data_IF_330326434448
#
_entry.id   IF_330326434448
#
_cell.length_a   1.000
_cell.length_b   1.000
_cell.length_c   1.000
_cell.angle_alpha   90.00
_cell.angle_beta   90.00
_cell.angle_gamma   90.00
#
_symmetry.space_group_name_H-M   'P 1'
#
loop_
_entity.id
_entity.type
_entity.pdbx_description
1 polymer ?
#
# COMPACT_ATOMS: atom_id res chain seq x y z
N UNK A 1 49.13 -28.63 2.56
CA UNK A 1 49.56 -27.49 2.31
C UNK A 1 50.06 -26.79 0.87
N UNK A 2 49.10 -26.07 0.53
CA UNK A 2 48.84 -25.99 -0.67
C UNK A 2 50.59 -24.92 -1.07
N UNK A 3 50.79 -25.60 -2.10
CA UNK A 3 52.22 -25.15 -2.66
C UNK A 3 51.53 -24.17 -3.45
N UNK A 4 51.88 -22.91 -3.07
CA UNK A 4 51.74 -21.33 -3.58
C UNK A 4 53.17 -21.50 -5.09
N UNK A 5 52.23 -21.07 -6.26
CA UNK A 5 53.58 -20.61 -7.11
C UNK A 5 54.40 -19.28 -6.72
N UNK A 6 55.71 -19.83 -7.36
CA UNK A 6 56.59 -18.18 -6.92
C UNK A 6 56.13 -16.76 -6.69
N UNK A 7 54.88 -17.10 -8.36
CA UNK A 7 54.42 -15.72 -8.64
C UNK A 7 53.35 -15.53 -7.32
N UNK A 8 52.58 -16.18 -6.99
CA UNK A 8 51.81 -15.75 -5.94
C UNK A 8 52.48 -15.73 -4.49
N UNK A 9 53.57 -16.05 -4.29
CA UNK A 9 54.03 -15.87 -2.80
C UNK A 9 54.96 -14.66 -2.94
N UNK A 10 55.47 -14.06 -4.39
CA UNK A 10 55.75 -12.72 -4.52
C UNK A 10 54.93 -11.96 -4.69
N UNK A 11 53.73 -11.71 -5.40
CA UNK A 11 52.44 -10.92 -5.55
C UNK A 11 52.21 -10.58 -3.58
N UNK A 12 51.83 -11.66 -2.79
CA UNK A 12 51.60 -11.90 -1.14
C UNK A 12 52.74 -10.96 -0.69
N UNK A 13 54.15 -10.83 -1.52
CA UNK A 13 55.50 -10.15 -0.10
C UNK A 13 54.95 -8.73 -0.76
N UNK A 14 54.66 -8.54 -1.78
CA UNK A 14 54.24 -6.96 -2.15
C UNK A 14 53.30 -6.37 -1.86
N UNK A 15 52.44 -7.09 -1.30
CA UNK A 15 51.22 -6.86 -0.46
C UNK A 15 51.52 -6.48 0.84
N UNK A 16 52.26 -7.39 1.56
CA UNK A 16 52.81 -7.29 2.75
C UNK A 16 53.53 -5.94 2.60
N UNK A 17 54.62 -5.77 1.90
CA UNK A 17 55.59 -4.21 1.53
C UNK A 17 54.39 -3.12 1.49
N UNK A 18 53.35 -3.13 0.72
CA UNK A 18 52.45 -1.90 1.08
C UNK A 18 51.91 -1.55 1.80
N UNK A 19 51.18 -2.84 2.73
CA UNK A 19 50.79 -2.55 4.32
C UNK A 19 51.60 -1.65 5.40
N UNK A 20 52.89 -1.86 5.05
CA UNK A 20 53.64 -1.93 6.97
C UNK A 20 53.39 0.04 6.99
N UNK A 21 52.75 0.84 6.04
CA UNK A 21 52.65 2.34 6.07
C UNK A 21 51.02 2.90 5.20
N UNK A 22 50.66 3.11 6.33
CA UNK A 22 49.22 3.81 5.54
C UNK A 22 48.74 4.73 4.36
N UNK A 23 49.88 5.18 3.84
CA UNK A 23 50.14 6.48 2.78
C UNK A 23 49.62 5.12 1.60
N UNK A 24 50.11 3.83 1.62
CA UNK A 24 49.15 2.93 0.55
C UNK A 24 48.17 2.82 0.83
N UNK A 25 47.37 2.91 1.62
CA UNK A 25 45.68 2.71 1.99
C UNK A 25 45.55 3.54 1.30
N UNK A 26 45.90 5.08 1.19
CA UNK A 26 44.89 6.59 1.03
C UNK A 26 45.43 6.24 -0.75
N UNK A 27 46.64 5.91 -1.09
CA UNK A 27 47.26 6.22 -2.40
C UNK A 27 45.97 4.82 -3.28
N UNK A 28 46.11 3.75 -2.69
CA UNK A 28 45.31 2.45 -3.62
C UNK A 28 43.60 2.98 -3.42
N UNK A 29 43.39 3.22 -2.21
CA UNK A 29 41.88 3.74 -2.30
C UNK A 29 41.49 4.71 -3.64
N UNK A 30 42.26 5.19 -3.56
CA UNK A 30 42.34 6.32 -5.10
C UNK A 30 42.41 5.98 -6.36
N UNK A 31 43.38 4.76 -5.99
CA UNK A 31 43.30 4.16 -7.70
C UNK A 31 42.29 3.04 -7.52
N UNK A 32 41.79 2.57 -7.15
CA UNK A 32 40.83 1.48 -6.87
C UNK A 32 39.50 2.59 -7.25
N UNK A 33 38.78 3.91 -6.65
CA UNK A 33 38.10 4.56 -7.72
C UNK A 33 38.02 4.97 -8.54
N UNK A 34 39.38 5.33 -9.23
CA UNK A 34 39.62 5.41 -10.78
C UNK A 34 39.71 4.21 -11.28
N UNK A 35 40.08 2.68 -11.38
CA UNK A 35 39.51 1.72 -11.52
C UNK A 35 38.45 1.58 -11.96
N UNK A 36 37.71 1.82 -10.86
CA UNK A 36 36.11 1.83 -10.85
C UNK A 36 35.86 2.58 -12.01
N UNK A 37 36.11 3.48 -11.99
CA UNK A 37 35.41 4.78 -12.85
C UNK A 37 35.57 4.56 -14.27
N UNK A 38 37.22 4.16 -14.90
CA UNK A 38 37.63 3.97 -16.11
C UNK A 38 37.58 2.22 -16.83
N UNK A 39 37.68 1.51 -15.67
CA UNK A 39 37.53 0.17 -16.12
C UNK A 39 39.13 -0.35 -15.90
N UNK A 40 40.39 0.35 -16.20
CA UNK A 40 41.67 0.49 -16.59
C UNK A 40 42.20 1.13 -15.14
N UNK A 41 43.50 0.69 -14.71
CA UNK A 41 44.62 1.11 -13.84
C UNK A 41 45.25 2.37 -14.81
N UNK A 42 44.52 3.45 -14.01
CA UNK A 42 44.79 4.79 -14.84
C UNK A 42 44.52 6.27 -13.94
N UNK A 43 45.03 7.20 -14.69
CA UNK A 43 44.64 8.44 -13.95
C UNK A 43 45.82 9.25 -12.91
N UNK A 44 46.03 9.86 -12.06
CA UNK A 44 46.43 10.37 -10.67
C UNK A 44 45.35 10.25 -9.50
N UNK A 45 46.08 10.13 -8.27
CA UNK A 45 45.70 10.02 -7.19
C UNK A 45 46.94 11.22 -6.14
N UNK A 46 45.95 12.32 -5.89
CA UNK A 46 46.79 13.32 -5.12
C UNK A 46 46.73 13.04 -3.38
N UNK A 47 47.27 12.75 -2.68
CA UNK A 47 47.35 12.92 -1.00
C UNK A 47 48.25 14.25 -0.68
N UNK A 48 47.67 14.96 0.63
CA UNK A 48 47.79 15.56 1.27
C UNK A 48 47.95 15.74 3.05
N UNK A 49 49.06 15.94 3.23
CA UNK A 49 48.64 16.17 5.04
C UNK A 49 49.96 14.87 5.09
N UNK A 50 50.51 14.27 4.40
CA UNK A 50 51.38 13.20 4.56
C UNK A 50 52.20 12.94 5.95
N UNK A 51 52.57 12.15 6.92
CA UNK A 51 53.30 12.47 7.94
C UNK A 51 55.01 12.03 7.23
N UNK A 52 56.09 12.58 7.98
CA UNK A 52 57.65 12.25 7.80
C UNK A 52 58.04 10.72 7.26
N UNK A 53 57.53 10.02 7.91
CA UNK A 53 57.57 8.39 7.80
C UNK A 53 56.69 7.51 6.33
N UNK A 54 55.40 8.66 6.38
CA UNK A 54 54.73 8.64 5.15
C UNK A 54 55.72 8.94 3.61
N UNK A 55 56.21 10.10 3.57
CA UNK A 55 57.17 10.97 2.86
C UNK A 55 58.38 9.94 2.73
N UNK A 56 58.96 9.26 3.45
CA UNK A 56 59.96 8.50 3.55
C UNK A 56 59.99 7.54 2.58
N UNK A 57 58.80 6.59 2.73
CA UNK A 57 58.01 5.46 2.02
C UNK A 57 57.86 5.93 0.85
N UNK A 58 57.52 6.91 0.48
CA UNK A 58 57.35 7.46 -1.31
C UNK A 58 58.38 7.42 -1.55
N UNK A 59 59.06 8.01 -0.69
CA UNK A 59 60.89 8.62 -1.31
C UNK A 59 61.62 7.31 -1.60
N UNK A 60 61.53 6.35 -0.51
CA UNK A 60 61.98 4.96 -0.92
C UNK A 60 61.42 4.28 -2.34
N UNK A 61 60.31 4.36 -2.44
CA UNK A 61 59.50 3.46 -3.45
C UNK A 61 60.19 3.61 -4.93
N UNK A 62 59.81 5.58 -5.19
CA UNK A 62 59.53 6.31 -6.44
C UNK A 62 61.17 6.99 -6.77
N UNK A 63 61.76 6.25 -5.67
CA UNK A 63 63.56 7.05 -6.17
C UNK A 63 63.34 8.32 -6.12
N UNK A 64 62.93 9.50 -5.50
CA UNK A 64 62.57 10.78 -5.69
C UNK A 64 62.16 11.32 -4.86
N UNK A 65 62.49 12.63 -4.24
CA UNK A 65 62.68 13.58 -3.00
C UNK A 65 61.20 13.94 -3.29
N UNK A 66 60.59 14.19 -2.25
CA UNK A 66 59.29 14.42 -1.49
C UNK A 66 59.52 15.88 -0.96
N UNK A 67 60.54 16.17 0.27
CA UNK A 67 60.82 16.39 1.35
C UNK A 67 60.16 18.20 1.21
N UNK A 68 59.67 18.24 2.30
CA UNK A 68 58.78 19.80 1.97
C UNK A 68 57.40 19.64 1.50
N UNK A 69 57.46 18.60 0.39
CA UNK A 69 55.50 18.67 -0.38
C UNK A 69 54.55 18.45 0.49
N UNK A 70 53.64 19.68 0.74
CA UNK A 70 52.43 19.44 1.81
C UNK A 70 51.37 18.40 1.10
N UNK A 71 51.30 18.67 -0.81
CA UNK A 71 50.91 17.63 -1.48
C UNK A 71 51.73 16.49 -2.12
N UNK A 72 51.54 15.07 -2.34
CA UNK A 72 51.81 14.17 -3.61
C UNK A 72 51.12 13.89 -4.54
N UNK A 73 51.13 13.96 -5.81
CA UNK A 73 50.59 13.36 -6.76
C UNK A 73 50.97 12.24 -7.47
N UNK A 74 50.55 11.34 -7.22
CA UNK A 74 51.25 9.51 -7.80
C UNK A 74 50.20 9.64 -9.18
N UNK A 75 50.85 9.54 -10.13
CA UNK A 75 50.60 8.95 -11.09
C UNK A 75 50.20 7.42 -11.96
N UNK A 76 48.97 6.56 -12.44
CA UNK A 76 49.43 5.37 -12.60
C UNK A 76 50.84 4.58 -13.46
N UNK A 77 51.04 5.65 -14.25
CA UNK A 77 52.03 5.09 -15.18
C UNK A 77 53.32 5.34 -14.26
N UNK A 78 53.34 6.53 -13.55
CA UNK A 78 54.55 6.81 -12.36
C UNK A 78 54.37 5.73 -11.24
N UNK A 79 53.65 5.12 -10.92
CA UNK A 79 53.60 3.67 -9.85
C UNK A 79 53.91 2.24 -10.71
N UNK A 80 53.37 2.16 -11.90
CA UNK A 80 53.44 0.94 -12.63
C UNK A 80 54.72 1.00 -12.74
N UNK A 81 55.27 2.49 -13.15
CA UNK A 81 57.21 2.19 -13.61
C UNK A 81 58.19 2.15 -12.31
N UNK A 82 57.65 2.72 -11.17
CA UNK A 82 58.20 2.23 -9.87
C UNK A 82 58.58 0.61 -9.39
N UNK A 83 57.14 0.13 -9.66
CA UNK A 83 56.72 -1.16 -9.19
C UNK A 83 57.80 -1.57 -9.95
N UNK A 84 57.66 -2.15 -11.50
CA UNK A 84 58.50 -2.84 -12.45
C UNK A 84 60.10 -2.42 -12.35
N UNK A 85 60.45 -1.67 -11.47
CA UNK A 85 62.06 -1.26 -11.39
C UNK A 85 62.02 -1.65 -10.04
N UNK A 86 61.24 -2.68 -8.63
CA UNK A 86 61.36 -3.24 -7.49
C UNK A 86 61.18 -4.77 -7.69
N UNK A 87 61.62 -4.86 -6.43
CA UNK A 87 62.09 -6.83 -6.70
C UNK A 87 60.92 -7.01 -7.09
N UNK A 88 59.62 -6.63 -7.10
CA UNK A 88 58.25 -6.89 -7.11
C UNK A 88 57.91 -6.77 -8.59
N UNK A 89 58.73 -6.38 -10.07
CA UNK A 89 58.53 -5.81 -10.91
C UNK A 89 57.79 -6.85 -12.14
N UNK A 90 57.57 -8.53 -11.89
CA UNK A 90 56.27 -9.49 -12.62
C UNK A 90 55.10 -9.20 -11.68
N UNK A 91 54.62 -8.15 -10.99
CA UNK A 91 53.74 -8.21 -10.21
C UNK A 91 52.76 -6.85 -11.37
N UNK A 92 51.67 -7.12 -11.50
CA UNK A 92 51.36 -5.88 -11.79
C UNK A 92 50.32 -4.84 -10.60
N UNK A 93 49.95 -3.48 -11.18
CA UNK A 93 49.36 -2.53 -10.29
C UNK A 93 47.91 -3.08 -9.79
N UNK A 94 47.56 -4.00 -10.91
CA UNK A 94 46.30 -4.74 -10.96
C UNK A 94 46.21 -5.82 -9.83
N UNK A 95 47.13 -6.49 -10.16
CA UNK A 95 47.14 -7.97 -8.71
C UNK A 95 47.51 -6.95 -8.09
N UNK A 96 48.03 -5.81 -7.39
CA UNK A 96 48.41 -5.57 -6.67
C UNK A 96 46.99 -4.89 -5.45
N UNK A 97 46.45 -4.23 -6.66
CA UNK A 97 45.52 -3.79 -5.90
C UNK A 97 44.32 -4.62 -5.51
N UNK A 98 43.94 -5.62 -6.61
CA UNK A 98 42.74 -6.79 -6.21
C UNK A 98 43.40 -7.65 -4.87
N UNK A 99 44.79 -8.08 -4.81
CA UNK A 99 45.12 -8.93 -3.48
C UNK A 99 45.32 -7.83 -2.44
N UNK A 100 45.38 -6.29 -1.92
CA UNK A 100 45.53 -5.19 -0.77
C UNK A 100 44.00 -5.37 -0.74
N UNK A 101 43.29 -5.29 -1.34
CA UNK A 101 42.23 -5.37 -1.18
C UNK A 101 41.15 -6.45 -0.79
N UNK A 102 41.46 -7.21 -1.53
CA UNK A 102 40.70 -9.35 -0.96
C UNK A 102 39.70 -9.40 -2.10
N UNK A 103 39.44 -8.56 -3.49
CA UNK A 103 38.44 -8.24 -4.10
C UNK A 103 39.32 -7.59 -5.52
N UNK A 104 38.30 -8.69 -6.43
CA UNK A 104 38.90 -8.74 -7.55
C UNK A 104 37.95 -6.68 -8.11
N UNK A 105 38.97 -6.55 -9.07
CA UNK A 105 38.74 -5.16 -9.37
C UNK A 105 37.90 -5.10 -10.71
N UNK A 106 36.84 -4.34 -10.47
CA UNK A 106 35.69 -4.45 -11.89
C UNK A 106 35.32 -3.08 -11.84
N UNK A 107 35.42 -2.42 -13.43
CA UNK A 107 35.10 -1.31 -13.96
C UNK A 107 33.45 -1.07 -13.72
N UNK A 108 32.71 -0.36 -13.13
CA UNK A 108 31.20 0.65 -13.34
C UNK A 108 30.62 -0.09 -14.37
N UNK A 109 31.44 0.02 -15.71
CA UNK A 109 30.58 -0.50 -17.04
C UNK A 109 30.59 -2.23 -16.99
N UNK A 110 31.58 -2.75 -16.67
CA UNK A 110 31.51 -4.35 -16.40
C UNK A 110 30.66 -4.02 -15.58
N UNK A 111 30.30 -4.42 -14.47
CA UNK A 111 29.48 -4.62 -13.23
C UNK A 111 28.16 -4.32 -13.99
N UNK A 112 27.65 -2.77 -14.46
CA UNK A 112 26.65 -2.82 -14.84
C UNK A 112 26.12 -3.76 -16.17
N UNK A 113 27.52 -4.27 -16.98
CA UNK A 113 26.95 -5.00 -18.22
C UNK A 113 26.82 -6.15 -17.23
N UNK A 114 27.57 -6.43 -16.63
CA UNK A 114 27.20 -8.29 -15.74
C UNK A 114 25.95 -8.31 -14.90
N UNK A 115 25.15 -7.08 -14.70
CA UNK A 115 23.84 -6.91 -13.80
C UNK A 115 22.90 -7.03 -15.06
N UNK A 116 22.84 -6.00 -16.29
CA UNK A 116 22.07 -6.23 -17.22
C UNK A 116 22.29 -7.79 -17.76
N UNK A 117 23.07 -8.48 -18.35
CA UNK A 117 23.15 -9.81 -18.75
C UNK A 117 22.56 -10.85 -17.21
N UNK A 118 22.47 -10.67 -15.96
CA UNK A 118 21.63 -11.57 -15.20
C UNK A 118 20.11 -11.53 -15.09
N UNK A 119 19.92 -9.65 -15.30
CA UNK A 119 18.42 -9.46 -15.76
C UNK A 119 17.75 -10.02 -16.76
N UNK A 120 18.93 -9.87 -17.45
CA UNK A 120 18.72 -10.31 -19.35
C UNK A 120 17.75 -12.33 -18.70
N UNK A 121 19.03 -12.59 -18.14
CA UNK A 121 18.70 -14.70 -18.16
C UNK A 121 17.28 -14.50 -17.23
N UNK A 122 17.74 -14.04 -15.81
CA UNK A 122 16.03 -13.90 -15.14
C UNK A 122 14.55 -13.81 -15.99
N UNK A 123 14.76 -12.89 -17.05
CA UNK A 123 13.61 -12.35 -17.93
C UNK A 123 13.20 -13.62 -18.89
N UNK A 124 14.58 -14.08 -19.24
CA UNK A 124 14.23 -15.24 -20.38
C UNK A 124 13.66 -16.31 -19.72
N UNK A 125 13.88 -16.85 -18.13
CA UNK A 125 13.39 -17.77 -17.66
C UNK A 125 12.13 -17.60 -17.02
N UNK A 126 11.68 -15.98 -16.57
CA UNK A 126 10.39 -15.70 -16.60
C UNK A 126 9.24 -15.90 -17.63
N UNK A 127 9.94 -15.51 -19.07
CA UNK A 127 9.24 -16.11 -20.18
C UNK A 127 8.99 -17.43 -20.21
N UNK A 128 10.06 -18.13 -19.98
CA UNK A 128 9.69 -19.81 -20.47
C UNK A 128 8.51 -20.23 -19.58
N UNK A 129 9.01 -19.85 -18.08
CA UNK A 129 7.98 -20.54 -16.89
C UNK A 129 6.70 -20.04 -17.00
N UNK A 130 6.45 -18.52 -17.20
CA UNK A 130 4.90 -18.60 -17.21
C UNK A 130 3.99 -18.01 -19.02
N UNK A 131 5.10 -18.43 -19.61
CA UNK A 131 4.37 -19.13 -21.16
C UNK A 131 2.54 -19.63 -20.97
N UNK A 132 2.07 -18.58 -21.91
CA UNK A 132 0.70 -18.91 -21.71
C UNK A 132 -0.62 -18.75 -20.71
N UNK A 133 0.00 -17.41 -19.79
CA UNK A 133 -0.39 -17.40 -18.55
C UNK A 133 -0.57 -15.41 -18.64
N UNK A 134 -1.76 -15.17 -18.07
CA UNK A 134 -1.89 -13.55 -17.80
C UNK A 134 -0.34 -13.27 -17.56
N UNK A 135 0.24 -13.85 -16.82
CA UNK A 135 1.87 -12.59 -16.23
C UNK A 135 2.86 -12.61 -17.37
N UNK A 136 2.56 -13.28 -18.44
CA UNK A 136 3.45 -13.63 -19.09
C UNK A 136 4.20 -12.79 -19.82
N UNK A 137 3.35 -11.56 -20.51
CA UNK A 137 3.86 -10.16 -20.99
C UNK A 137 3.93 -8.76 -20.07
N UNK A 138 4.26 -9.41 -18.40
CA UNK A 138 3.76 -8.20 -17.67
C UNK A 138 5.33 -8.16 -17.00
N UNK A 139 6.12 -8.90 -17.01
CA UNK A 139 7.75 -8.81 -16.82
C UNK A 139 8.47 -7.67 -16.46
N UNK A 140 8.22 -6.26 -17.79
CA UNK A 140 8.74 -5.18 -16.96
C UNK A 140 8.01 -4.21 -16.09
N UNK A 141 6.47 -4.86 -16.11
CA UNK A 141 5.69 -3.92 -15.34
C UNK A 141 5.59 -4.24 -13.81
N UNK A 142 5.79 -6.23 -13.94
CA UNK A 142 6.38 -6.45 -12.48
C UNK A 142 7.93 -5.89 -11.88
N UNK A 143 8.82 -5.59 -12.57
CA UNK A 143 10.08 -4.98 -12.46
C UNK A 143 10.22 -3.60 -12.18
N UNK A 144 9.12 -2.86 -12.51
CA UNK A 144 8.59 -1.28 -12.08
C UNK A 144 7.94 -1.38 -10.17
N UNK A 145 7.00 -2.28 -10.04
CA UNK A 145 6.40 -2.06 -8.90
C UNK A 145 7.77 -2.81 -7.88
N UNK A 146 8.56 -3.08 -8.22
CA UNK A 146 9.84 -3.86 -7.55
C UNK A 146 10.75 -2.88 -7.52
N UNK A 147 11.34 -1.64 -8.31
CA UNK A 147 11.85 -0.65 -8.38
C UNK A 147 12.37 0.08 -7.18
N UNK A 148 11.46 -0.37 -5.84
CA UNK A 148 11.41 0.68 -4.91
C UNK A 148 12.65 -0.20 -3.95
N UNK A 149 12.77 -1.79 -3.93
CA UNK A 149 13.10 -2.72 -3.35
C UNK A 149 14.51 -3.01 -3.60
N UNK A 150 15.21 -3.26 -2.40
CA UNK A 150 16.48 -3.19 -2.46
C UNK A 150 17.00 -4.04 -4.01
N UNK A 151 17.94 -3.24 -4.84
CA UNK A 151 18.40 -3.47 -5.89
C UNK A 151 19.96 -4.40 -5.90
N UNK A 152 20.09 -4.99 -4.76
CA UNK A 152 21.63 -5.61 -4.62
C UNK A 152 21.59 -7.27 -4.75
N UNK A 153 20.00 -7.55 -3.96
CA UNK A 153 20.03 -9.25 -3.94
C UNK A 153 19.50 -9.53 -5.28
N UNK A 154 19.89 -10.20 -6.54
CA UNK A 154 19.55 -10.46 -7.39
C UNK A 154 18.49 -12.23 -7.42
N UNK A 155 19.16 -12.51 -6.27
CA UNK A 155 17.87 -13.86 -5.76
C UNK A 155 16.40 -13.56 -5.07
N UNK A 156 16.90 -12.38 -4.49
CA UNK A 156 15.39 -12.03 -3.75
C UNK A 156 14.62 -10.80 -5.02
N UNK A 157 15.14 -10.10 -5.66
CA UNK A 157 14.42 -9.72 -6.67
C UNK A 157 14.07 -10.70 -7.80
N UNK A 158 14.07 -12.10 -8.31
CA UNK A 158 14.00 -12.97 -8.57
C UNK A 158 13.02 -13.87 -8.02
N UNK A 159 12.88 -14.27 -6.66
CA UNK A 159 11.72 -14.14 -5.72
C UNK A 159 10.61 -13.71 -6.11
N UNK A 160 10.84 -11.95 -5.96
CA UNK A 160 9.25 -11.34 -5.55
C UNK A 160 8.87 -10.89 -7.21
N UNK A 161 9.88 -11.04 -8.06
CA UNK A 161 9.02 -11.26 -9.50
C UNK A 161 8.14 -12.34 -10.08
N UNK A 162 8.69 -13.65 -9.15
CA UNK A 162 7.73 -14.83 -9.30
C UNK A 162 6.73 -14.55 -8.65
N UNK A 163 6.70 -13.66 -7.51
CA UNK A 163 5.39 -13.78 -6.60
C UNK A 163 4.54 -12.70 -6.78
N UNK A 164 5.09 -11.68 -7.92
CA UNK A 164 4.08 -10.53 -8.46
C UNK A 164 3.29 -11.78 -9.73
N UNK A 165 4.39 -12.02 -10.61
CA UNK A 165 3.19 -13.22 -11.74
C UNK A 165 2.16 -14.02 -10.89
N UNK A 166 2.70 -14.69 -9.94
CA UNK A 166 1.47 -15.63 -9.54
C UNK A 166 0.56 -15.30 -8.94
N UNK A 167 1.06 -13.90 -8.04
CA UNK A 167 -0.48 -13.42 -7.40
C UNK A 167 -1.26 -13.08 -8.96
N UNK A 168 -1.09 -12.32 -9.68
CA UNK A 168 -1.61 -11.77 -10.90
C UNK A 168 -1.96 -12.79 -12.07
N UNK A 169 -2.08 -14.06 -11.40
CA UNK A 169 -2.30 -15.18 -12.46
C UNK A 169 -3.09 -15.45 -11.81
N UNK A 170 -3.07 -15.79 -10.06
CA UNK A 170 -4.06 -16.31 -8.93
C UNK A 170 -5.08 -15.17 -8.79
N UNK A 171 -5.53 -14.25 -9.26
CA UNK A 171 -6.34 -13.14 -8.52
C UNK A 171 -7.63 -13.56 -8.64
N UNK A 172 -8.73 -13.98 -7.66
CA UNK A 172 -10.03 -14.77 -7.93
C UNK A 172 -10.73 -14.09 -8.68
N UNK A 173 -11.08 -12.97 -9.01
CA UNK A 173 -12.16 -12.27 -10.10
C UNK A 173 -11.75 -13.13 -11.27
N UNK A 174 -10.69 -13.36 -11.77
CA UNK A 174 -10.63 -14.19 -12.99
C UNK A 174 -11.56 -15.77 -12.69
N UNK A 175 -11.87 -15.82 -11.79
CA UNK A 175 -12.61 -17.75 -11.53
C UNK A 175 -14.19 -17.18 -11.53
N UNK A 176 -14.37 -16.31 -11.66
CA UNK A 176 -15.67 -15.48 -11.02
C UNK A 176 -16.26 -15.94 -9.20
N UNK A 177 -15.13 -16.29 -8.69
CA UNK A 177 -15.36 -16.57 -7.21
C UNK A 177 -14.37 -15.12 -6.32
N UNK A 178 -14.89 -15.08 -5.20
CA UNK A 178 -14.48 -14.68 -3.73
C UNK A 178 -13.82 -15.40 -3.42
N UNK A 179 -12.49 -14.90 -2.35
CA UNK A 179 -12.02 -15.78 -1.10
C UNK A 179 -11.33 -14.70 -0.89
N UNK A 180 -11.13 -15.14 1.01
CA UNK A 180 -11.03 -14.60 2.03
C UNK A 180 -9.51 -14.94 1.49
N UNK A 181 -8.77 -13.67 1.97
CA UNK A 181 -7.72 -13.06 1.94
C UNK A 181 -6.12 -13.72 2.74
N UNK A 182 -6.61 -14.75 3.72
CA UNK A 182 -6.07 -15.82 4.35
C UNK A 182 -5.88 -17.08 3.95
N UNK A 183 -6.71 -17.24 3.43
CA UNK A 183 -6.99 -18.35 2.24
C UNK A 183 -6.19 -18.19 0.91
N UNK A 184 -6.26 -17.01 0.37
CA UNK A 184 -5.21 -16.95 -0.47
C UNK A 184 -4.20 -16.90 -0.43
N UNK A 185 -3.68 -15.85 0.76
CA UNK A 185 -2.34 -16.20 0.99
C UNK A 185 -1.60 -17.52 1.02
N UNK A 186 -2.64 -17.96 2.10
CA UNK A 186 -2.19 -19.19 2.29
C UNK A 186 -2.03 -20.33 0.78
N UNK A 187 -2.78 -20.40 0.43
CA UNK A 187 -2.94 -20.87 -1.41
C UNK A 187 -1.91 -20.40 -2.27
N UNK A 188 -1.42 -19.40 -2.14
CA UNK A 188 0.06 -18.49 -2.74
C UNK A 188 1.65 -18.72 -2.49
N UNK A 189 1.20 -18.32 -1.28
CA UNK A 189 2.50 -18.82 -0.18
C UNK A 189 3.22 -19.60 0.99
N UNK A 190 2.11 -20.25 1.37
CA UNK A 190 2.13 -21.33 1.93
C UNK A 190 1.99 -20.97 3.84
N UNK A 191 1.59 -19.12 3.38
CA UNK A 191 1.43 -18.37 4.84
C UNK A 191 0.25 -17.71 5.06
N UNK A 192 -1.11 -18.30 5.70
CA UNK A 192 -1.91 -17.24 5.79
C UNK A 192 -1.90 -15.70 6.33
N UNK A 193 -0.57 -15.39 6.78
CA UNK A 193 -0.59 -14.07 7.23
C UNK A 193 0.88 -13.50 6.12
N UNK A 194 0.79 -13.56 5.45
CA UNK A 194 1.72 -12.92 4.16
C UNK A 194 1.44 -11.74 3.93
N UNK A 195 0.33 -11.94 3.63
CA UNK A 195 -0.74 -10.56 2.66
C UNK A 195 -1.29 -9.33 3.96
N UNK A 196 -0.82 -10.19 5.16
CA UNK A 196 -1.63 -8.80 6.57
C UNK A 196 -1.17 -7.61 6.04
N UNK A 197 -1.85 -6.53 6.66
CA UNK A 197 -1.59 -5.20 6.47
C UNK A 197 -0.12 -4.71 7.55
N UNK A 198 0.42 -3.75 6.18
CA UNK A 198 2.18 -3.76 7.16
C UNK A 198 3.14 -4.68 6.40
N UNK A 199 2.82 -5.85 6.20
CA UNK A 199 3.46 -6.61 5.29
C UNK A 199 4.34 -6.44 3.76
N UNK A 200 5.88 -6.65 3.64
CA UNK A 200 6.11 -6.47 2.22
C UNK A 200 5.47 -6.94 1.27
N UNK A 201 4.87 -8.18 1.64
CA UNK A 201 4.10 -8.65 0.58
C UNK A 201 3.17 -8.28 0.08
N UNK A 202 2.17 -8.28 1.51
CA UNK A 202 1.04 -7.31 1.17
C UNK A 202 1.08 -5.89 0.85
N UNK A 203 1.86 -5.16 0.68
CA UNK A 203 2.17 -4.53 0.05
C UNK A 203 2.30 -4.40 -1.47
N UNK A 204 3.21 -5.52 -2.03
CA UNK A 204 3.20 -6.32 -3.27
C UNK A 204 1.97 -6.53 -4.17
N UNK A 205 1.05 -7.27 -3.34
CA UNK A 205 -0.21 -7.69 -3.23
C UNK A 205 -1.08 -6.67 -3.81
N UNK A 206 -0.96 -5.87 -3.33
CA UNK A 206 -2.07 -4.43 -3.10
C UNK A 206 -1.29 -3.53 -4.80
N UNK A 207 -0.10 -3.41 -4.89
CA UNK A 207 0.63 -2.48 -6.56
C UNK A 207 -0.61 -3.99 -7.18
N UNK A 208 -0.29 -5.26 -7.15
CA UNK A 208 -0.46 -6.09 -8.44
C UNK A 208 -1.69 -5.79 -8.63
N UNK A 209 -2.62 -5.49 -7.46
CA UNK A 209 -4.31 -5.55 -7.89
C UNK A 209 -4.65 -4.44 -8.29
N UNK A 210 -3.46 -3.01 -7.71
CA UNK A 210 -3.59 -1.61 -8.40
C UNK A 210 -3.63 -1.88 -10.03
N UNK A 211 -2.03 -2.68 -10.52
CA UNK A 211 -1.95 -2.70 -11.95
C UNK A 211 -3.07 -3.50 -12.52
N UNK A 212 -3.59 -4.64 -12.15
CA UNK A 212 -4.31 -5.41 -12.94
C UNK A 212 -5.72 -4.47 -13.05
N UNK A 213 -5.83 -3.67 -12.03
CA UNK A 213 -7.23 -2.49 -12.30
C UNK A 213 -7.11 -1.78 -12.88
N UNK A 214 -5.71 -1.11 -13.09
CA UNK A 214 -5.60 0.05 -14.20
C UNK A 214 -5.89 -0.56 -15.76
N UNK A 215 -5.27 -1.85 -15.94
CA UNK A 215 -5.52 -2.51 -17.24
C UNK A 215 -6.62 -2.82 -17.46
N UNK A 216 -7.52 -2.78 -16.57
CA UNK A 216 -9.05 -3.42 -16.86
C UNK A 216 -9.64 -2.45 -16.82
N UNK A 217 -9.40 -0.71 -16.95
CA UNK A 217 -9.90 0.57 -17.24
C UNK A 217 -10.47 1.00 -15.85
N UNK A 218 -10.41 0.23 -14.92
CA UNK A 218 -11.02 0.35 -13.18
C UNK A 218 -10.44 1.50 -12.43
N UNK A 219 -10.93 2.13 -12.84
CA UNK A 219 -10.24 3.26 -11.21
C UNK A 219 -10.89 3.77 -9.86
N UNK A 220 -10.29 3.38 -8.99
CA UNK A 220 -11.39 3.08 -6.97
C UNK A 220 -10.74 4.99 -6.73
N UNK A 221 -11.59 5.50 -6.43
CA UNK A 221 -11.36 6.60 -6.25
C UNK A 221 -10.77 6.73 -4.90
N UNK A 222 -10.02 7.50 -4.47
CA UNK A 222 -9.19 8.18 -3.41
C UNK A 222 -10.49 9.19 -2.49
N UNK A 223 -11.33 8.33 -1.17
CA UNK A 223 -11.83 9.27 -0.62
C UNK A 223 -11.76 9.58 1.08
N UNK A 224 -11.27 10.88 0.98
CA UNK A 224 -10.50 11.44 2.01
C UNK A 224 -11.31 11.44 3.37
N UNK A 225 -12.45 11.25 3.24
CA UNK A 225 -13.52 10.82 3.96
C UNK A 225 -13.28 9.48 4.80
N UNK A 226 -13.32 8.25 4.00
CA UNK A 226 -12.96 6.93 3.96
C UNK A 226 -11.36 6.59 3.39
N UNK A 227 -10.77 6.92 4.39
CA UNK A 227 -9.41 6.58 3.79
C UNK A 227 -9.09 5.17 3.29
N UNK A 228 -9.70 3.89 4.53
CA UNK A 228 -9.51 2.68 4.09
C UNK A 228 -10.67 2.17 2.81
N UNK A 229 -11.55 3.00 2.35
CA UNK A 229 -12.04 2.76 1.07
C UNK A 229 -11.35 1.85 0.00
N UNK A 230 -10.29 2.92 -0.88
CA UNK A 230 -10.15 2.15 -1.71
C UNK A 230 -8.98 1.24 -1.90
N UNK A 231 -8.89 0.73 -0.71
CA UNK A 231 -8.06 -0.50 -0.59
C UNK A 231 -9.47 -1.26 -0.39
N UNK A 232 -10.17 -1.34 0.11
CA UNK A 232 -10.84 -2.71 0.48
C UNK A 232 -11.66 -2.83 -0.39
N UNK A 233 -12.11 -1.58 -1.12
CA UNK A 233 -12.79 -1.68 -3.12
C UNK A 233 -12.20 -2.30 -3.83
N UNK A 234 -10.93 -1.79 -3.72
CA UNK A 234 -9.83 -2.61 -4.48
C UNK A 234 -9.59 -4.36 -4.87
N UNK A 235 -9.17 -4.44 -3.34
CA UNK A 235 -9.38 -6.02 -3.07
C UNK A 235 -10.50 -6.57 -3.44
N UNK A 236 -11.69 -6.12 -2.85
CA UNK A 236 -12.98 -6.59 -3.50
C UNK A 236 -13.58 -6.99 -5.13
N UNK A 237 -12.96 -5.68 -5.67
CA UNK A 237 -12.43 -5.84 -7.25
C UNK A 237 -11.52 -6.81 -7.84
N UNK A 238 -11.17 -7.19 -6.75
CA UNK A 238 -9.77 -8.51 -7.08
C UNK A 238 -10.28 -10.25 -6.85
N UNK A 239 -11.79 -10.05 -6.22
CA UNK A 239 -12.06 -11.05 -5.86
C UNK A 239 -11.89 -11.44 -4.61
N UNK A 240 -11.05 -10.64 -3.67
CA UNK A 240 -10.37 -10.93 -2.27
C UNK A 240 -11.20 -10.12 -1.02
N UNK A 241 -11.48 -11.32 -0.59
CA UNK A 241 -11.96 -10.41 0.91
C UNK A 241 -11.29 -10.11 2.02
N UNK A 242 -11.12 -8.72 2.51
CA UNK A 242 -10.46 -9.15 3.49
C UNK A 242 -11.30 -8.78 5.00
N UNK A 243 -12.61 -8.80 5.10
CA UNK A 243 -13.29 -8.74 5.89
C UNK A 243 -14.61 -8.97 5.86
N UNK A 244 -15.28 -9.96 5.65
CA UNK A 244 -16.88 -10.39 5.15
C UNK A 244 -17.75 -10.56 6.40
N UNK A 245 -16.96 -11.32 7.30
CA UNK A 245 -18.08 -11.75 8.29
C UNK A 245 -19.00 -10.47 9.76
N UNK A 246 -17.73 -9.18 9.61
CA UNK A 246 -17.82 -8.21 10.37
C UNK A 246 -18.44 -7.11 9.73
N UNK A 247 -18.20 -7.30 8.39
CA UNK A 247 -18.84 -6.22 7.28
C UNK A 247 -20.09 -6.79 6.31
N UNK A 248 -20.89 -6.03 7.22
CA UNK A 248 -22.43 -6.53 6.42
C UNK A 248 -23.06 -5.43 6.66
N UNK A 249 -24.32 -4.76 5.97
CA UNK A 249 -25.06 -4.00 6.09
C UNK A 249 -26.66 -5.04 7.03
N UNK A 250 -27.06 -4.24 7.56
CA UNK A 250 -28.35 -4.74 8.31
C UNK A 250 -29.59 -3.81 7.23
N UNK A 251 -30.35 -4.72 6.52
CA UNK A 251 -31.68 -4.48 5.59
C UNK A 251 -32.85 -4.79 6.05
N UNK A 252 -34.31 -4.23 5.38
CA UNK A 252 -35.23 -4.42 5.81
C UNK A 252 -36.13 -3.45 4.55
N UNK A 253 -37.11 -5.00 4.26
CA UNK A 253 -38.17 -4.18 2.98
C UNK A 253 -37.49 -3.90 1.95
N UNK A 254 -36.32 -4.67 1.50
CA UNK A 254 -35.58 -4.32 0.21
C UNK A 254 -35.16 -5.26 -0.88
N UNK A 255 -35.62 -4.99 -2.18
CA UNK A 255 -35.40 -5.96 -3.26
C UNK A 255 -34.11 -6.11 -3.78
N UNK A 256 -33.33 -6.73 -4.16
CA UNK A 256 -31.98 -6.70 -4.55
C UNK A 256 -32.08 -7.24 -5.98
N UNK A 257 -31.62 -7.07 -7.28
CA UNK A 257 -31.51 -7.09 -8.49
C UNK A 257 -30.14 -8.20 -8.61
N UNK A 258 -29.72 -9.15 -8.79
CA UNK A 258 -28.47 -9.72 -9.37
C UNK A 258 -27.60 -9.28 -10.53
N UNK A 259 -26.39 -8.95 -10.71
CA UNK A 259 -26.19 -8.55 -11.84
C UNK A 259 -26.25 -9.66 -13.50
N UNK A 260 -26.89 -10.84 -13.24
CA UNK A 260 -27.36 -11.55 -13.73
C UNK A 260 -28.82 -11.26 -14.33
N UNK A 261 -29.37 -9.97 -13.66
CA UNK A 261 -30.62 -9.38 -13.76
C UNK A 261 -32.19 -10.06 -13.49
N UNK A 262 -31.72 -11.18 -12.69
CA UNK A 262 -32.75 -11.99 -11.68
C UNK A 262 -32.40 -11.24 -10.11
N UNK A 263 -33.99 -11.56 -10.23
CA UNK A 263 -34.26 -10.86 -8.45
C UNK A 263 -33.61 -11.83 -7.30
N UNK A 264 -33.16 -11.19 -6.21
CA UNK A 264 -32.24 -11.96 -5.43
C UNK A 264 -33.80 -12.95 -4.35
N UNK A 265 -34.07 -14.04 -4.51
CA UNK A 265 -35.08 -14.66 -4.09
C UNK A 265 -35.15 -14.83 -2.36
N UNK A 266 -33.73 -14.79 -1.89
CA UNK A 266 -34.06 -14.83 -0.48
C UNK A 266 -33.91 -13.43 0.00
N UNK A 267 -33.41 -12.50 -0.49
CA UNK A 267 -34.16 -10.88 0.12
C UNK A 267 -35.28 -10.76 -0.08
N UNK A 268 -36.30 -11.00 -1.20
CA UNK A 268 -37.58 -11.43 -1.75
C UNK A 268 -38.27 -11.90 -0.48
N UNK A 269 -37.71 -13.20 0.03
CA UNK A 269 -38.38 -14.27 0.54
C UNK A 269 -38.12 -13.16 2.05
N UNK A 270 -37.55 -12.60 2.85
CA UNK A 270 -37.08 -11.65 3.66
C UNK A 270 -37.97 -10.38 3.66
N UNK A 271 -38.60 -9.83 2.70
CA UNK A 271 -39.46 -8.59 2.28
C UNK A 271 -40.49 -9.17 2.70
N UNK A 272 -41.06 -10.57 1.93
CA UNK A 272 -42.92 -11.00 2.22
C UNK A 272 -43.19 -11.38 3.56
N UNK A 273 -41.93 -12.08 4.33
CA UNK A 273 -41.85 -12.19 5.25
C UNK A 273 -41.59 -11.09 6.75
N UNK A 274 -41.47 -10.14 6.36
CA UNK A 274 -41.00 -8.94 6.65
C UNK A 274 -40.07 -8.78 7.89
N UNK A 275 -39.05 -9.32 7.86
CA UNK A 275 -37.81 -9.92 8.16
C UNK A 275 -36.54 -8.70 7.90
N UNK A 276 -36.15 -8.36 9.37
CA UNK A 276 -34.69 -7.67 9.25
C UNK A 276 -33.59 -8.80 8.81
N UNK A 277 -32.39 -8.50 7.73
CA UNK A 277 -31.71 -9.06 7.40
C UNK A 277 -30.29 -8.54 7.22
N UNK A 278 -28.93 -9.72 7.72
CA UNK A 278 -27.97 -8.90 7.59
C UNK A 278 -27.16 -9.93 6.75
N UNK A 279 -26.94 -8.73 5.59
CA UNK A 279 -26.27 -9.26 4.46
C UNK A 279 -25.09 -8.73 3.99
N UNK A 280 -24.01 -9.95 4.09
CA UNK A 280 -22.61 -10.09 4.12
C UNK A 280 -21.99 -9.09 2.67
N UNK A 281 -20.88 -8.77 2.78
CA UNK A 281 -20.16 -8.31 1.75
C UNK A 281 -20.07 -9.04 0.32
N UNK A 282 -19.97 -10.09 0.79
CA UNK A 282 -20.14 -11.23 -0.71
C UNK A 282 -21.23 -11.31 -0.96
N UNK A 283 -22.70 -11.32 -0.44
CA UNK A 283 -23.70 -11.07 -0.83
C UNK A 283 -23.83 -9.91 -1.71
N UNK A 284 -23.46 -8.78 -1.05
CA UNK A 284 -23.79 -7.52 -1.80
C UNK A 284 -23.20 -7.27 -2.79
N UNK A 285 -21.76 -7.88 -2.90
CA UNK A 285 -21.12 -8.48 -4.06
C UNK A 285 -21.45 -8.73 -5.84
N UNK A 286 -22.45 -9.68 -4.87
CA UNK A 286 -23.11 -10.17 -6.43
C UNK A 286 -24.37 -9.07 -7.09
N UNK A 287 -24.74 -7.99 -6.02
CA UNK A 287 -26.02 -7.27 -6.66
C UNK A 287 -25.36 -6.30 -7.39
N UNK A 288 -26.53 -6.16 -8.72
CA UNK A 288 -26.52 -4.98 -9.50
C UNK A 288 -26.89 -3.68 -9.34
N UNK A 289 -28.12 -3.98 -8.53
CA UNK A 289 -29.01 -2.30 -7.90
C UNK A 289 -29.84 -3.23 -6.76
N UNK A 290 -30.45 -2.07 -5.76
CA UNK A 290 -31.16 -2.25 -4.70
C UNK A 290 -32.57 -1.40 -5.09
N UNK A 291 -33.56 -2.46 -4.79
CA UNK A 291 -35.12 -1.71 -5.24
C UNK A 291 -35.66 -1.16 -4.26
N UNK A 292 -36.53 -0.27 -3.45
CA UNK A 292 -36.77 0.30 -2.35
C UNK A 292 -38.28 0.56 -2.79
N UNK A 293 -39.29 0.59 -1.48
CA UNK A 293 -40.93 0.95 -1.51
C UNK A 293 -40.72 2.69 -1.85
N UNK A 294 -41.41 2.75 -2.87
CA UNK A 294 -41.83 4.20 -3.35
C UNK A 294 -40.65 4.98 -3.66
N UNK A 295 -39.08 3.98 -4.23
CA UNK A 295 -38.02 4.23 -4.45
C UNK A 295 -37.60 5.14 -3.26
N UNK A 296 -37.60 5.15 -1.57
CA UNK A 296 -37.33 5.39 -0.76
C UNK A 296 -36.53 4.69 0.24
N UNK A 297 -35.55 5.00 0.92
CA UNK A 297 -35.12 4.51 2.04
C UNK A 297 -34.44 5.43 3.09
N UNK A 298 -35.16 4.64 4.33
CA UNK A 298 -34.72 5.53 5.23
C UNK A 298 -33.40 4.80 6.28
N UNK A 299 -31.86 5.62 6.44
CA UNK A 299 -31.08 4.92 6.75
C UNK A 299 -30.69 5.94 8.59
N UNK A 300 -30.63 4.88 9.36
CA UNK A 300 -30.46 4.72 10.44
C UNK A 300 -28.67 4.56 11.01
N UNK A 301 -28.52 4.99 11.98
CA UNK A 301 -26.86 4.91 12.53
C UNK A 301 -27.50 3.51 13.81
N UNK A 302 -28.08 3.83 14.38
CA UNK A 302 -28.40 3.00 15.92
C UNK A 302 -28.96 1.83 15.68
N UNK A 303 -28.41 0.55 15.86
CA UNK A 303 -29.76 -0.50 15.06
C UNK A 303 -31.02 -0.64 15.95
N UNK A 304 -30.83 0.14 17.56
CA UNK A 304 -32.47 0.09 18.39
C UNK A 304 -32.90 0.76 17.61
N UNK A 305 -33.14 2.00 17.09
CA UNK A 305 -33.62 2.70 16.33
C UNK A 305 -34.40 2.19 14.88
N UNK A 306 -33.49 1.72 14.56
CA UNK A 306 -33.83 1.09 13.28
C UNK A 306 -34.98 -0.36 13.12
N UNK A 307 -35.04 -1.06 14.16
CA UNK A 307 -35.85 -1.90 14.74
C UNK A 307 -37.09 -1.09 14.93
N UNK A 308 -37.07 0.16 15.24
CA UNK A 308 -38.51 0.67 15.81
C UNK A 308 -39.28 1.41 14.77
N UNK A 309 -37.86 1.16 13.36
CA UNK A 309 -38.30 2.32 11.87
C UNK A 309 -38.83 1.19 11.27
N UNK A 310 -38.71 -0.04 11.60
CA UNK A 310 -39.09 -1.08 10.04
C UNK A 310 -40.18 -1.13 10.65
N UNK A 311 -41.18 -1.42 9.05
CA UNK A 311 -42.49 -1.03 9.10
C UNK A 311 -42.84 -1.10 7.60
N UNK A 312 -43.93 -0.25 7.03
CA UNK A 312 -43.92 -0.86 5.35
C UNK A 312 -43.10 0.28 4.60
N UNK A 313 -41.70 0.87 5.07
CA UNK A 313 -40.69 1.49 4.38
C UNK A 313 -39.47 0.48 4.03
N UNK A 314 -38.81 0.95 3.06
CA UNK A 314 -37.54 0.41 3.33
C UNK A 314 -36.48 1.17 4.16
N UNK A 315 -36.44 0.16 4.98
CA UNK A 315 -34.82 0.60 5.87
C UNK A 315 -33.75 -0.10 6.15
N UNK A 316 -32.49 0.76 6.77
CA UNK A 316 -31.02 0.26 6.58
C UNK A 316 -30.56 0.94 7.83
N UNK A 317 -29.46 -0.09 8.65
CA UNK A 317 -28.96 0.37 9.68
C UNK A 317 -27.43 0.44 8.86
N UNK A 318 -26.93 2.35 9.84
CA UNK A 318 -25.15 1.85 9.17
C UNK A 318 -24.50 1.10 10.55
N UNK A 319 -24.99 1.11 11.58
CA UNK A 319 -24.50 0.59 12.71
C UNK A 319 -22.79 0.99 13.03
N UNK A 320 -23.22 2.16 13.48
CA UNK A 320 -22.08 3.01 13.54
C UNK A 320 -21.31 4.04 12.51
N UNK A 321 -19.84 3.61 12.47
CA UNK A 321 -19.16 4.10 11.40
C UNK A 321 -18.85 3.28 10.18
N UNK A 322 -19.14 4.27 8.98
CA UNK A 322 -19.71 3.39 7.74
C UNK A 322 -18.45 2.26 7.23
N UNK A 323 -19.09 0.94 7.06
CA UNK A 323 -18.24 0.45 6.63
C UNK A 323 -18.09 -0.63 4.75
N UNK A 324 -17.39 -0.72 4.29
CA UNK A 324 -17.39 -1.04 2.86
C UNK A 324 -19.25 -1.53 2.46
N UNK A 325 -19.35 -2.69 3.31
CA UNK A 325 -20.89 -3.00 2.98
C UNK A 325 -21.96 -2.48 2.97
N UNK A 326 -21.86 -0.84 4.03
CA UNK A 326 -22.81 0.06 3.90
C UNK A 326 -22.17 1.06 2.68
N UNK A 327 -21.62 1.24 2.49
CA UNK A 327 -21.03 2.12 1.21
C UNK A 327 -21.35 1.72 -0.27
N UNK A 328 -21.18 -0.04 -0.41
CA UNK A 328 -21.70 -0.73 -0.99
C UNK A 328 -23.09 -0.28 -1.26
N UNK A 329 -24.08 -0.92 -0.22
CA UNK A 329 -25.56 -0.30 -1.01
C UNK A 329 -25.93 1.14 -0.77
N UNK A 330 -25.33 2.02 -0.46
CA UNK A 330 -25.19 3.24 -0.96
C UNK A 330 -25.16 3.67 -2.44
N UNK A 331 -24.47 2.71 -3.23
CA UNK A 331 -23.34 2.47 -4.29
C UNK A 331 -24.89 1.73 -5.38
N UNK A 332 -25.58 0.97 -4.62
CA UNK A 332 -26.46 -0.18 -5.23
C UNK A 332 -28.11 1.01 -5.37
N UNK A 333 -27.97 1.47 -4.49
CA UNK A 333 -29.29 2.47 -4.23
C UNK A 333 -29.41 3.39 -5.45
N UNK A 334 -28.10 4.19 -5.22
CA UNK A 334 -28.14 5.13 -6.22
C UNK A 334 -28.21 4.68 -7.55
N UNK A 335 -28.19 3.79 -7.84
CA UNK A 335 -28.59 2.72 -9.48
C UNK A 335 -30.02 2.90 -9.98
N UNK A 336 -30.54 2.44 -8.68
CA UNK A 336 -31.71 2.92 -8.72
C UNK A 336 -32.76 3.92 -8.65
N UNK A 337 -31.88 5.04 -8.50
CA UNK A 337 -32.88 6.52 -8.38
C UNK A 337 -32.78 6.53 -6.90
N UNK A 338 -32.97 5.71 -5.94
CA UNK A 338 -33.75 5.59 -4.70
C UNK A 338 -32.80 7.34 -3.47
N UNK A 339 -34.33 7.38 -3.55
CA UNK A 339 -34.11 8.93 -2.31
C UNK A 339 -33.59 8.24 -0.89
N UNK A 340 -32.58 8.84 -0.58
CA UNK A 340 -32.14 8.49 0.80
C UNK A 340 -32.56 9.35 2.10
N UNK A 341 -33.16 9.04 2.89
CA UNK A 341 -33.18 9.72 3.72
C UNK A 341 -32.86 9.56 5.46
N UNK A 342 -31.42 10.01 5.95
CA UNK A 342 -30.78 9.50 7.08
C UNK A 342 -30.69 10.47 7.92
N UNK A 343 -30.90 9.83 9.27
CA UNK A 343 -30.83 9.97 10.82
C UNK A 343 -29.38 9.63 11.45
N UNK A 344 -28.50 10.20 12.47
CA UNK A 344 -28.04 9.82 13.29
C UNK A 344 -27.51 10.54 14.34
N UNK A 345 -27.15 10.07 15.63
CA UNK A 345 -26.75 10.90 16.58
C UNK A 345 -26.37 12.64 16.41
N UNK A 346 -26.85 13.03 17.09
CA UNK A 346 -26.70 14.52 17.03
C UNK A 346 -25.64 15.27 18.05
N UNK A 347 -24.54 14.56 17.68
CA UNK A 347 -22.70 14.60 18.21
C UNK A 347 -22.23 14.87 17.40
N UNK A 348 -20.86 15.29 17.65
CA UNK A 348 -19.79 15.30 16.71
C UNK A 348 -19.30 14.49 15.53
N UNK A 349 -19.39 13.22 15.82
CA UNK A 349 -18.95 12.19 15.33
C UNK A 349 -20.20 11.76 14.39
N UNK A 350 -21.64 11.51 14.63
CA UNK A 350 -22.88 11.69 14.39
C UNK A 350 -22.95 12.48 13.08
N UNK A 351 -22.77 13.59 13.31
CA UNK A 351 -22.94 14.75 12.15
C UNK A 351 -22.20 14.82 11.09
N UNK A 352 -20.70 14.38 11.14
CA UNK A 352 -19.86 14.40 10.44
C UNK A 352 -20.10 13.26 9.67
N UNK A 353 -20.69 12.05 10.16
CA UNK A 353 -20.70 10.98 9.25
C UNK A 353 -22.00 11.24 8.23
N UNK A 354 -23.03 11.95 9.07
CA UNK A 354 -23.96 12.32 8.21
C UNK A 354 -23.93 13.47 6.35
N UNK A 355 -22.72 14.08 7.13
CA UNK A 355 -22.11 14.85 6.10
C UNK A 355 -21.40 14.16 4.98
N UNK A 356 -20.33 13.12 5.47
CA UNK A 356 -19.66 12.16 4.67
C UNK A 356 -20.64 11.81 3.72
N UNK A 357 -21.97 10.91 4.35
CA UNK A 357 -22.78 9.86 3.51
C UNK A 357 -23.05 10.53 2.46
N UNK A 358 -24.00 12.04 2.50
CA UNK A 358 -24.30 13.12 1.93
C UNK A 358 -23.31 13.65 0.52
N UNK A 359 -22.03 13.41 0.93
CA UNK A 359 -21.06 13.91 -0.06
C UNK A 359 -20.61 12.49 -1.18
N UNK A 360 -21.05 11.38 -0.25
CA UNK A 360 -20.55 10.32 -1.04
C UNK A 360 -21.56 9.45 -1.81
N UNK A 361 -23.03 9.86 -1.32
CA UNK A 361 -24.38 9.08 -1.92
C UNK A 361 -24.22 10.20 -3.46
N UNK A 362 -24.38 9.32 -4.67
CA UNK A 362 -24.72 9.92 -6.06
C UNK A 362 -26.17 9.80 -6.45
N UNK A 363 -26.80 9.97 -5.79
CA UNK A 363 -28.50 10.06 -5.68
C UNK A 363 -29.11 11.67 -4.45
N UNK A 364 -30.18 11.65 -4.39
CA UNK A 364 -30.88 12.46 -3.40
C UNK A 364 -30.58 12.40 -2.10
N UNK A 365 -30.52 12.99 -1.46
CA UNK A 365 -30.10 12.94 0.26
C UNK A 365 -30.71 13.61 0.49
N UNK A 366 -31.58 13.55 1.79
CA UNK A 366 -32.14 14.42 2.64
C UNK A 366 -31.72 13.94 3.83
N UNK A 367 -31.22 14.80 5.24
CA UNK A 367 -30.98 14.40 6.54
C UNK A 367 -32.60 14.80 7.27
N UNK A 368 -32.66 13.84 7.86
CA UNK A 368 -34.34 13.13 8.95
C UNK A 368 -34.12 13.14 10.27
N UNK A 369 -34.71 14.21 11.08
CA UNK A 369 -34.41 14.24 12.26
C UNK A 369 -32.89 14.76 12.77
N UNK A 370 -32.42 16.25 11.93
CA UNK A 370 -31.26 16.11 12.29
C UNK A 370 -30.93 17.94 12.24
N UNK A 371 -32.85 18.10 12.68
CA UNK A 371 -33.13 19.70 13.27
C UNK A 371 -32.49 20.22 14.67
N UNK A 372 -32.39 21.64 14.63
CA UNK A 372 -32.06 22.26 16.05
C UNK A 372 -33.41 21.41 16.91
N UNK A 373 -34.38 21.71 16.55
CA UNK A 373 -35.53 20.85 16.86
C UNK A 373 -35.68 19.73 17.68
N UNK A 374 -34.93 18.77 16.99
CA UNK A 374 -34.98 17.07 17.21
C UNK A 374 -33.84 17.08 17.79
N UNK A 375 -32.60 18.05 17.89
CA UNK A 375 -31.71 18.43 19.42
C UNK A 375 -32.00 18.13 20.73
N UNK A 376 -33.35 19.24 20.62
CA UNK A 376 -33.60 20.24 21.77
C UNK A 376 -34.46 18.68 22.53
N UNK A 377 -34.84 17.75 21.70
CA UNK A 377 -35.91 16.63 22.28
C UNK A 377 -34.83 15.78 22.50
N UNK A 378 -33.67 15.20 21.98
CA UNK A 378 -32.85 14.69 22.20
C UNK A 378 -31.64 14.48 23.01
N UNK A 379 -31.17 15.96 23.42
CA UNK A 379 -29.98 16.17 24.47
C UNK A 379 -30.21 15.58 25.40
N UNK A 380 -28.83 14.97 25.65
CA UNK A 380 -28.58 14.33 26.75
C UNK A 380 -27.65 15.13 28.06
N UNK A 381 -27.12 14.77 29.06
CA UNK A 381 -26.26 15.14 30.08
C UNK A 381 -24.69 15.11 29.92
N UNK A 382 -24.84 14.32 28.45
CA UNK A 382 -23.28 13.88 28.19
C UNK A 382 -22.72 15.38 27.87
N UNK A 383 -21.73 15.77 28.30
CA UNK A 383 -21.07 16.53 28.06
C UNK A 383 -19.59 16.39 26.92
N UNK A 384 -19.48 17.24 25.53
CA UNK A 384 -18.86 16.89 24.86
C UNK A 384 -17.42 17.86 25.00
N UNK A 385 -16.43 16.73 24.97
CA UNK A 385 -15.15 16.88 25.12
C UNK A 385 -14.06 18.53 24.14
N UNK A 386 -13.62 18.81 24.57
CA UNK A 386 -12.87 20.05 23.64
C UNK A 386 -12.24 19.77 22.24
N UNK A 387 -11.66 18.23 22.18
CA UNK A 387 -11.43 17.57 21.12
C UNK A 387 -12.08 17.06 20.22
N UNK A 388 -13.48 16.33 20.94
CA UNK A 388 -14.34 16.32 20.05
C UNK A 388 -15.20 17.37 19.53
N UNK A 389 -15.63 18.50 19.83
CA UNK A 389 -16.06 19.89 19.36
C UNK A 389 -15.09 20.35 18.19
N UNK A 390 -14.01 19.85 18.71
CA UNK A 390 -13.17 20.78 17.35
C UNK A 390 -13.16 19.79 15.89
N UNK A 391 -14.21 18.63 15.84
CA UNK A 391 -14.50 17.97 14.94
C UNK A 391 -15.96 18.81 14.22
N UNK A 392 -16.58 19.55 14.46
CA UNK A 392 -17.80 20.44 14.19
C UNK A 392 -17.34 21.14 13.17
N UNK A 393 -15.87 21.86 13.63
CA UNK A 393 -15.24 22.86 12.21
C UNK A 393 -15.11 22.15 10.98
N UNK A 394 -15.67 20.64 10.99
CA UNK A 394 -15.41 20.35 9.73
C UNK A 394 -16.44 20.04 8.99
N UNK A 395 -17.62 20.51 9.40
CA UNK A 395 -19.21 20.57 9.03
C UNK A 395 -19.09 21.64 7.82
N UNK A 396 -19.33 21.77 6.46
CA UNK A 396 -19.59 22.41 5.96
C UNK A 396 -20.66 22.23 5.23
N UNK A 397 -22.04 21.50 5.26
CA UNK A 397 -22.76 21.40 4.67
C UNK A 397 -23.69 22.32 5.41
N UNK A 398 -24.23 23.21 4.78
CA UNK A 398 -25.10 24.42 5.12
C UNK A 398 -26.84 23.73 5.79
N UNK A 399 -27.07 22.93 5.63
CA UNK A 399 -28.13 22.20 6.12
C UNK A 399 -28.07 21.41 6.93
N UNK A 400 -26.48 21.15 7.74
CA UNK A 400 -26.63 20.87 9.13
C UNK A 400 -25.81 22.01 9.87
N UNK A 401 -25.68 23.13 9.60
CA UNK A 401 -24.87 24.52 10.36
C UNK A 401 -25.75 24.51 11.19
N UNK A 402 -27.11 24.75 10.85
CA UNK A 402 -27.99 25.11 12.67
C UNK A 402 -27.89 24.18 13.52
N UNK A 403 -27.97 22.74 13.11
CA UNK A 403 -27.69 21.86 14.37
C UNK A 403 -26.55 21.76 15.27
N UNK A 404 -25.04 22.02 14.25
CA UNK A 404 -24.04 22.13 14.91
C UNK A 404 -23.95 23.65 15.99
N UNK A 405 -24.68 24.77 15.57
CA UNK A 405 -24.51 25.62 16.42
C UNK A 405 -25.27 25.63 17.45
N UNK A 406 -26.38 24.34 17.40
CA UNK A 406 -27.10 24.23 18.61
C UNK A 406 -26.42 23.23 19.86
N UNK A 407 -25.57 22.34 19.14
CA UNK A 407 -24.54 21.29 19.44
C UNK A 407 -23.78 21.70 20.16
N UNK A 408 -23.17 23.37 19.54
CA UNK A 408 -21.56 23.98 20.33
C UNK A 408 -22.24 24.72 21.17
N UNK A 409 -23.58 25.20 20.80
CA UNK A 409 -23.89 26.52 22.36
C UNK A 409 -24.49 25.57 23.40
N UNK A 410 -24.76 24.09 23.17
CA UNK A 410 -25.12 23.29 24.92
C UNK A 410 -24.33 22.92 24.93
N UNK A 411 -22.70 22.35 24.44
CA UNK A 411 -22.16 21.44 24.46
C UNK A 411 -22.46 20.39 24.98
N UNK A 412 -23.59 19.61 24.51
CA UNK A 412 -23.97 18.14 25.35
C UNK A 412 -24.58 17.27 24.17
N UNK A 413 -23.77 16.32 23.88
CA UNK A 413 -24.30 14.65 22.60
C UNK A 413 -25.90 14.60 22.81
N UNK A 414 -26.60 14.48 21.81
CA UNK A 414 -27.62 13.95 21.23
C UNK A 414 -27.68 12.79 20.67
N UNK A 415 -28.80 11.96 21.08
CA UNK A 415 -28.91 10.40 21.13
C UNK A 415 -30.23 10.23 20.09
N UNK A 416 -29.96 9.75 18.93
CA UNK A 416 -31.01 9.05 18.25
C UNK A 416 -32.21 8.36 18.94
N UNK A 417 -32.03 7.77 19.76
CA UNK A 417 -32.75 6.36 20.72
C UNK A 417 -33.66 7.66 21.32
N UNK A 418 -33.47 8.96 22.13
CA UNK A 418 -34.56 9.79 22.57
C UNK A 418 -34.85 10.11 21.58
N UNK A 419 -35.65 10.76 20.32
CA UNK A 419 -36.17 10.82 19.54
C UNK A 419 -36.96 9.97 19.13
N UNK A 420 -36.57 8.45 19.49
CA UNK A 420 -37.62 7.42 19.06
C UNK A 420 -38.74 6.97 19.60
N UNK A 421 -39.50 7.57 20.75
CA UNK A 421 -40.41 6.98 21.46
C UNK A 421 -41.53 7.91 20.71
N UNK A 422 -41.33 9.39 20.39
CA UNK A 422 -42.73 9.94 19.74
C UNK A 422 -42.50 9.84 18.08
N UNK A 423 -41.28 10.54 17.50
CA UNK A 423 -41.47 10.96 16.29
C UNK A 423 -40.89 9.64 14.96
N UNK A 424 -40.66 8.26 15.64
CA UNK A 424 -40.72 7.16 14.58
C UNK A 424 -41.71 6.66 14.59
N UNK A 425 -43.09 6.41 15.46
CA UNK A 425 -43.86 5.77 15.82
C UNK A 425 -45.10 6.12 14.54
N UNK A 426 -44.93 7.37 13.60
CA UNK A 426 -45.53 7.76 12.56
C UNK A 426 -45.53 7.45 11.07
N UNK A 427 -43.98 6.45 11.53
CA UNK A 427 -43.90 5.70 10.31
C UNK A 427 -44.57 3.95 10.19
N UNK A 428 -45.19 3.49 11.68
CA UNK A 428 -46.05 2.38 11.67
C UNK A 428 -47.47 2.76 11.53
N UNK A 429 -47.50 4.02 12.04
CA UNK A 429 -48.52 4.50 12.61
C UNK A 429 -49.98 4.51 11.45
N UNK A 430 -49.63 4.45 9.86
CA UNK A 430 -50.25 3.92 9.06
C UNK A 430 -51.11 2.68 8.95
N UNK A 431 -50.77 2.01 10.24
CA UNK A 431 -51.83 0.34 9.81
C UNK A 431 -53.08 0.72 10.81
N UNK A 432 -53.34 1.82 11.17
CA UNK A 432 -54.43 1.16 12.43
C UNK A 432 -55.58 2.47 12.29
N UNK A 433 -55.51 2.64 10.71
CA UNK A 433 -57.25 3.77 10.43
C UNK A 433 -57.47 2.82 9.37
N UNK A 434 -58.19 1.73 9.25
CA UNK A 434 -59.12 1.02 8.60
C UNK A 434 -59.81 -0.55 9.16
N UNK A 435 -60.53 0.28 10.47
CA UNK A 435 -61.96 -0.84 10.83
C UNK A 435 -62.88 0.23 10.78
#
# INVERSE_FOLDING_TARGET
MNNLTGHEKLKRDCVAYFRQNEIWQRIFTGFREKYSSYGRFSGKVTVKNISGDGLDTLEGFFCQNFHGKKSITVSAEKFRKALSCSKYGTVTPEEVLAEYFGKALIGKAEEKAFKENQIREIKKEFLENFKGTPAFLEFDTFENILKSSDKENLKERKRLLWLCANLYNALPYRTQKSVYLAVFAAAVTGNPHAFDQGTAEGKILYQVIQMDLGQRGIQVETLEMFPAYKRQKSYLLAGILIDDISNYALLYNVHAIKKNGELHRGMDGFCQEKNMVQVPLTVLSEWERIECVDHEIFIVENPSVFALICGEKSCMCMNGQPRLAGLLVLELLAKSGTKVYYSGDLDPEGILIAQKLSQYYRGTFCYWHMTPFDYEQCRSKEIISEKRKKMLQKITDERLLPVVDAVTKYGMAGYQESIGSVSYTHLRAHETVLD
#
